data_IF_898136839858
#
_entry.id   IF_898136839858
#
_cell.length_a   1.000
_cell.length_b   1.000
_cell.length_c   1.000
_cell.angle_alpha   90.00
_cell.angle_beta   90.00
_cell.angle_gamma   90.00
#
_symmetry.space_group_name_H-M   'P 1'
#
loop_
_entity.id
_entity.type
_entity.pdbx_description
1 polymer ?
#
# COMPACT_ATOMS: atom_id res chain seq x y z
N UNK A 1 2.03 2.72 -14.94
CA UNK A 1 1.29 3.98 -15.46
C UNK A 1 1.27 5.60 -14.33
N UNK A 2 1.31 6.48 -14.57
CA UNK A 2 0.90 7.60 -13.53
C UNK A 2 -0.09 8.51 -13.74
N UNK A 3 -1.42 8.69 -13.51
CA UNK A 3 -2.34 9.56 -14.22
C UNK A 3 -2.20 10.65 -13.19
N UNK A 4 -2.62 12.14 -14.21
CA UNK A 4 -2.33 13.17 -13.13
C UNK A 4 -3.61 13.64 -13.20
N UNK A 5 -4.30 13.94 -11.71
CA UNK A 5 -5.43 14.81 -11.77
C UNK A 5 -5.41 16.24 -11.33
N UNK A 6 -3.89 16.64 -11.52
CA UNK A 6 -3.56 18.28 -11.54
C UNK A 6 -3.19 18.31 -12.62
N UNK A 7 -3.23 19.33 -13.61
CA UNK A 7 -2.24 20.22 -14.45
C UNK A 7 -0.91 20.33 -14.13
N UNK A 8 -0.77 21.12 -13.26
CA UNK A 8 0.36 21.97 -13.10
C UNK A 8 1.08 21.02 -12.49
N UNK A 9 0.91 19.70 -11.79
CA UNK A 9 1.78 19.22 -11.44
C UNK A 9 2.65 18.03 -12.66
N UNK A 10 1.32 17.86 -13.62
CA UNK A 10 1.49 17.60 -15.31
C UNK A 10 2.32 18.09 -15.76
N UNK A 11 2.35 19.37 -15.54
CA UNK A 11 3.33 20.32 -16.40
C UNK A 11 4.82 19.90 -16.08
N UNK A 12 4.53 20.73 -14.47
CA UNK A 12 6.12 20.07 -14.12
C UNK A 12 6.76 18.49 -14.06
N UNK A 13 6.08 17.57 -14.29
CA UNK A 13 6.26 16.34 -14.17
C UNK A 13 7.17 16.27 -15.92
N UNK A 14 6.68 17.14 -16.77
CA UNK A 14 7.34 16.94 -18.15
C UNK A 14 8.20 18.05 -18.28
N UNK A 15 8.71 18.99 -17.38
CA UNK A 15 9.89 19.72 -17.31
C UNK A 15 10.99 19.19 -17.52
N UNK A 16 12.07 19.17 -18.03
CA UNK A 16 13.26 18.91 -18.22
C UNK A 16 13.97 19.55 -16.80
N UNK A 17 15.29 18.92 -16.64
CA UNK A 17 15.78 19.18 -15.38
C UNK A 17 16.15 20.62 -15.14
N UNK A 18 16.88 21.34 -16.12
CA UNK A 18 17.00 22.65 -16.36
C UNK A 18 15.48 23.53 -16.56
N UNK A 19 14.37 23.08 -16.75
CA UNK A 19 13.59 24.00 -16.88
C UNK A 19 12.65 23.89 -15.54
N UNK A 20 13.10 22.42 -14.73
CA UNK A 20 12.41 23.07 -13.19
C UNK A 20 13.53 23.75 -12.42
N UNK A 21 14.52 23.64 -12.34
CA UNK A 21 15.58 24.09 -11.64
C UNK A 21 15.39 25.69 -11.85
N UNK A 22 14.92 26.00 -13.67
CA UNK A 22 14.13 27.93 -13.63
C UNK A 22 13.32 27.88 -13.23
N UNK A 23 12.47 27.30 -13.09
CA UNK A 23 10.69 27.21 -12.87
C UNK A 23 10.89 27.25 -10.99
N UNK A 24 11.95 26.76 -10.56
CA UNK A 24 12.09 26.84 -9.21
C UNK A 24 12.41 28.11 -8.96
N UNK A 25 13.84 28.29 -9.41
CA UNK A 25 14.46 30.04 -9.34
C UNK A 25 13.68 31.33 -9.06
N UNK A 26 12.53 31.01 -10.06
CA UNK A 26 11.59 32.27 -10.52
C UNK A 26 10.18 32.32 -9.13
N UNK A 27 10.31 31.17 -9.07
CA UNK A 27 9.30 30.81 -7.68
C UNK A 27 9.62 31.36 -6.33
N UNK A 28 11.23 30.93 -5.73
CA UNK A 28 11.80 31.73 -4.64
C UNK A 28 11.96 33.00 -5.35
N UNK A 29 12.37 34.05 -6.22
CA UNK A 29 12.45 35.25 -6.30
C UNK A 29 11.30 35.57 -5.93
N UNK A 30 9.93 35.18 -6.58
CA UNK A 30 8.27 35.84 -6.42
C UNK A 30 8.04 35.82 -4.96
N UNK A 31 8.09 34.36 -4.10
CA UNK A 31 8.04 34.34 -2.81
C UNK A 31 8.26 35.65 -2.04
N UNK A 32 9.74 35.91 -2.41
CA UNK A 32 10.89 37.00 -1.67
C UNK A 32 9.96 38.17 -1.73
N UNK A 33 9.64 38.51 -3.45
CA UNK A 33 9.24 39.52 -3.28
C UNK A 33 7.99 39.58 -2.85
N UNK A 34 7.52 38.50 -2.60
CA UNK A 34 5.67 38.81 -1.89
C UNK A 34 6.12 38.85 -0.65
N UNK A 35 6.83 38.38 0.27
CA UNK A 35 7.66 38.64 1.87
C UNK A 35 8.36 40.14 1.80
N UNK A 36 8.75 40.66 1.47
CA UNK A 36 9.27 41.96 1.36
C UNK A 36 8.15 42.85 1.14
N UNK A 37 7.04 42.62 0.33
CA UNK A 37 5.63 43.16 0.18
C UNK A 37 5.02 43.09 1.32
N UNK A 38 4.86 42.38 1.99
CA UNK A 38 4.09 41.82 3.52
C UNK A 38 4.66 42.88 4.41
N UNK A 39 6.01 42.31 4.91
CA UNK A 39 7.16 43.13 5.63
C UNK A 39 6.42 44.21 5.89
N UNK A 40 6.65 45.46 4.32
CA UNK A 40 6.30 47.06 4.40
C UNK A 40 4.98 47.31 4.63
N UNK A 41 4.16 46.29 4.68
CA UNK A 41 2.54 46.34 5.08
C UNK A 41 2.26 45.85 6.70
N UNK A 42 3.37 45.42 7.14
CA UNK A 42 3.27 44.98 8.84
C UNK A 42 3.57 46.08 9.62
N UNK A 43 4.72 46.46 8.92
CA UNK A 43 5.49 47.94 9.93
C UNK A 43 4.60 49.10 10.15
N UNK A 44 3.21 48.90 9.25
CA UNK A 44 2.28 50.24 9.56
C UNK A 44 1.11 49.70 10.80
N UNK A 45 1.14 48.22 11.49
CA UNK A 45 0.05 47.60 12.20
C UNK A 45 0.46 47.43 13.41
N UNK A 46 1.52 47.74 13.89
CA UNK A 46 2.50 47.07 15.33
C UNK A 46 1.94 48.07 16.31
N UNK A 47 0.97 48.50 16.36
CA UNK A 47 0.08 48.70 18.02
C UNK A 47 -1.14 48.40 18.09
N UNK A 48 -1.18 47.56 18.47
CA UNK A 48 -2.28 46.88 19.48
C UNK A 48 -2.64 45.61 18.93
N UNK A 49 -2.21 44.80 20.04
CA UNK A 49 -3.20 43.92 20.79
C UNK A 49 -2.16 42.45 21.17
N UNK A 50 -2.31 42.09 22.76
CA UNK A 50 -1.77 41.30 23.48
C UNK A 50 -2.28 39.80 23.57
N UNK A 51 -1.34 39.24 22.99
CA UNK A 51 -1.36 37.62 23.89
C UNK A 51 -2.62 37.02 23.37
N UNK A 52 -3.10 35.98 22.76
CA UNK A 52 -3.97 34.52 22.98
C UNK A 52 -3.14 33.85 22.33
N UNK A 53 -2.65 32.67 23.02
CA UNK A 53 -1.83 31.42 21.70
C UNK A 53 -2.30 30.54 21.31
N UNK A 54 -2.96 31.21 19.85
CA UNK A 54 -3.62 29.91 18.94
C UNK A 54 -2.60 29.14 18.56
N UNK A 55 -2.82 27.94 18.46
CA UNK A 55 -2.16 27.08 17.56
C UNK A 55 -2.34 27.59 16.20
N UNK A 56 -2.35 28.01 15.24
CA UNK A 56 -2.24 27.85 13.84
C UNK A 56 -2.19 27.01 13.28
N UNK A 57 -3.48 26.13 13.08
CA UNK A 57 -3.78 24.87 12.29
C UNK A 57 -3.33 25.07 11.17
N UNK A 58 -2.27 24.89 10.48
CA UNK A 58 -1.72 25.31 8.67
C UNK A 58 -3.21 24.43 8.25
N UNK A 59 -3.77 25.87 7.35
CA UNK A 59 -4.99 25.60 6.74
C UNK A 59 -4.81 24.81 5.25
N UNK A 60 -5.23 23.20 5.28
CA UNK A 60 -4.70 22.54 3.84
C UNK A 60 -5.66 23.46 2.93
N UNK A 61 -4.97 23.73 1.47
CA UNK A 61 -5.90 24.04 0.78
C UNK A 61 -6.66 22.75 0.36
N UNK A 62 -8.19 23.03 0.12
CA UNK A 62 -8.79 21.49 -0.63
C UNK A 62 -7.67 21.08 -2.25
N UNK A 63 -8.04 19.76 -2.07
CA UNK A 63 -7.90 19.41 -3.18
C UNK A 63 -8.25 19.77 -4.66
N UNK A 64 -8.10 20.52 -5.74
CA UNK A 64 -8.62 20.92 -7.03
C UNK A 64 -8.42 19.30 -7.24
N UNK A 65 -9.44 18.51 -8.25
CA UNK A 65 -9.05 17.51 -9.16
C UNK A 65 -9.62 17.98 -10.83
N UNK A 66 -8.88 18.20 -10.96
CA UNK A 66 -9.43 17.86 -13.02
C UNK A 66 -9.78 16.44 -13.29
N UNK A 67 -10.48 16.27 -12.76
CA UNK A 67 -11.19 14.46 -13.11
C UNK A 67 -11.67 14.12 -14.89
N UNK A 68 -11.84 15.36 -15.31
CA UNK A 68 -12.42 15.27 -17.14
C UNK A 68 -11.27 15.19 -18.16
N UNK A 69 -10.35 15.65 -17.58
CA UNK A 69 -9.15 15.30 -18.82
C UNK A 69 -7.71 14.36 -18.19
N UNK A 70 -7.83 13.98 -17.25
CA UNK A 70 -6.98 12.97 -16.89
C UNK A 70 -6.42 11.93 -17.17
N UNK A 71 -7.63 11.01 -18.61
CA UNK A 71 -6.74 10.24 -19.59
C UNK A 71 -6.10 10.65 -20.63
N UNK A 72 -5.98 12.21 -20.78
CA UNK A 72 -4.90 12.60 -21.25
C UNK A 72 -3.71 12.88 -20.95
N UNK A 73 -3.67 12.76 -19.31
CA UNK A 73 -2.32 12.76 -18.48
C UNK A 73 -1.57 11.75 -18.06
N UNK A 74 -2.02 10.62 -19.16
CA UNK A 74 -1.79 9.38 -18.49
C UNK A 74 -0.17 9.20 -18.75
N UNK A 75 0.72 9.10 -18.01
CA UNK A 75 2.49 8.68 -18.45
C UNK A 75 2.99 7.29 -18.39
N UNK A 76 3.53 6.81 -18.98
CA UNK A 76 3.96 5.45 -19.03
C UNK A 76 5.51 5.84 -18.15
N UNK A 77 5.97 5.29 -16.99
CA UNK A 77 6.79 5.41 -16.11
C UNK A 77 7.95 4.37 -16.48
N UNK A 78 7.56 2.97 -16.48
CA UNK A 78 8.49 1.90 -16.74
C UNK A 78 8.91 1.28 -18.42
N UNK A 79 10.11 1.92 -18.69
CA UNK A 79 10.67 1.53 -20.18
C UNK A 79 9.72 0.33 -20.71
N UNK A 80 10.45 -0.65 -19.70
CA UNK A 80 10.37 -2.17 -20.28
C UNK A 80 8.96 -3.39 -19.82
N UNK A 81 8.38 -3.54 -20.41
CA UNK A 81 7.48 -4.71 -20.59
C UNK A 81 7.62 -6.18 -19.58
N UNK A 82 7.88 -6.37 -18.57
CA UNK A 82 7.98 -7.60 -17.91
C UNK A 82 7.14 -7.78 -16.72
N UNK A 83 7.33 -9.03 -15.81
CA UNK A 83 6.00 -9.37 -14.61
C UNK A 83 6.21 -8.34 -13.84
N UNK A 84 5.27 -7.70 -13.58
CA UNK A 84 5.89 -6.85 -12.64
C UNK A 84 5.00 -7.12 -11.42
N UNK A 85 5.62 -7.02 -10.01
CA UNK A 85 4.70 -6.85 -8.50
C UNK A 85 4.48 -5.50 -8.41
N UNK A 86 4.58 -5.54 -6.46
CA UNK A 86 4.27 -4.08 -6.04
C UNK A 86 5.17 -3.28 -6.25
N UNK A 87 4.74 -2.21 -6.39
CA UNK A 87 5.25 -0.72 -6.76
C UNK A 87 4.52 0.55 -5.79
N UNK A 88 6.21 1.05 -5.11
CA UNK A 88 5.69 2.20 -4.39
C UNK A 88 6.95 3.72 -4.33
N UNK A 89 5.87 4.84 -4.61
CA UNK A 89 6.71 6.23 -4.97
C UNK A 89 7.21 6.67 -3.83
N UNK A 90 7.93 7.33 -3.68
CA UNK A 90 8.73 7.90 -2.41
C UNK A 90 7.88 9.15 -1.81
N UNK A 91 8.33 9.69 -1.12
CA UNK A 91 7.30 10.69 -0.45
C UNK A 91 7.32 12.40 -1.62
N UNK A 92 8.38 12.16 -1.91
CA UNK A 92 8.55 13.32 -2.77
C UNK A 92 8.10 13.36 -4.08
N UNK A 93 7.48 12.19 -4.50
CA UNK A 93 7.23 11.83 -5.82
C UNK A 93 8.07 11.66 -7.13
N UNK A 94 9.30 11.82 -6.72
CA UNK A 94 10.50 11.79 -7.61
C UNK A 94 11.01 10.35 -7.84
N UNK A 95 11.03 9.50 -6.55
CA UNK A 95 11.34 8.25 -7.40
C UNK A 95 9.95 6.77 -7.01
N UNK A 96 10.47 6.19 -8.41
CA UNK A 96 9.39 5.08 -7.96
C UNK A 96 10.48 3.62 -8.18
N UNK A 97 9.83 2.72 -6.31
CA UNK A 97 10.48 1.48 -6.30
C UNK A 97 9.38 0.37 -7.18
N UNK A 98 10.45 -0.35 -7.43
CA UNK A 98 9.28 -1.55 -8.23
C UNK A 98 9.94 -2.78 -8.26
N UNK A 99 9.06 -4.29 -7.97
CA UNK A 99 9.57 -5.46 -8.69
C UNK A 99 9.34 -5.73 -9.96
N UNK A 100 10.53 -6.12 -10.54
CA UNK A 100 10.06 -6.89 -11.78
C UNK A 100 11.33 -7.67 -12.27
N UNK A 101 10.61 -9.10 -12.95
CA UNK A 101 11.22 -10.51 -13.32
C UNK A 101 11.60 -9.90 -15.00
N UNK A 102 12.59 -9.64 -15.15
CA UNK A 102 13.08 -9.93 -16.78
C UNK A 102 14.21 -11.16 -17.19
N UNK A 103 14.75 -11.39 -15.98
CA UNK A 103 15.36 -12.65 -16.16
C UNK A 103 15.28 -14.11 -15.09
N UNK A 104 14.13 -14.05 -15.04
CA UNK A 104 13.59 -15.39 -14.07
C UNK A 104 13.65 -15.22 -12.60
N UNK A 105 13.58 -14.48 -11.78
CA UNK A 105 13.41 -14.12 -10.28
C UNK A 105 13.18 -12.51 -10.20
N UNK A 106 12.27 -12.02 -8.93
CA UNK A 106 12.39 -10.93 -9.55
C UNK A 106 13.22 -9.92 -8.36
N UNK A 107 13.82 -8.81 -9.26
CA UNK A 107 14.83 -7.79 -9.04
C UNK A 107 13.92 -6.41 -8.46
N UNK A 108 14.54 -5.72 -7.21
CA UNK A 108 13.92 -4.42 -7.11
C UNK A 108 14.56 -3.23 -7.93
N UNK A 109 13.77 -2.66 -8.40
CA UNK A 109 14.18 -1.41 -9.32
C UNK A 109 13.81 -0.31 -8.91
N UNK A 110 15.06 0.85 -9.74
CA UNK A 110 14.14 2.00 -8.96
C UNK A 110 14.27 3.06 -10.22
N UNK A 111 13.43 3.82 -10.77
CA UNK A 111 13.47 4.59 -11.63
C UNK A 111 13.11 6.06 -10.69
N UNK A 112 13.77 7.20 -11.49
CA UNK A 112 13.92 8.13 -11.38
C UNK A 112 13.32 8.98 -12.01
N UNK A 113 12.09 9.57 -11.77
CA UNK A 113 10.83 10.58 -12.64
C UNK A 113 11.79 11.79 -13.12
N UNK A 114 12.84 12.60 -11.97
CA UNK A 114 12.88 13.93 -12.75
C UNK A 114 14.45 13.64 -13.84
N UNK A 115 14.84 12.19 -13.40
CA UNK A 115 16.34 12.09 -14.40
C UNK A 115 15.90 11.27 -15.89
N UNK A 116 14.54 10.45 -15.57
CA UNK A 116 14.41 9.40 -16.42
C UNK A 116 15.16 8.09 -16.36
N UNK A 117 15.92 7.95 -15.34
CA UNK A 117 16.67 7.06 -15.36
C UNK A 117 16.32 5.80 -14.40
N UNK A 118 16.24 4.28 -15.03
CA UNK A 118 16.52 3.17 -14.54
C UNK A 118 17.26 2.74 -14.16
N UNK A 119 17.70 2.29 -12.61
CA UNK A 119 18.80 1.36 -12.31
C UNK A 119 18.15 0.23 -11.38
N UNK A 120 18.85 -0.71 -11.66
CA UNK A 120 18.88 -1.90 -10.69
C UNK A 120 19.09 -1.67 -9.02
N UNK A 121 18.62 -1.93 -8.37
CA UNK A 121 18.61 -1.65 -7.00
C UNK A 121 18.89 -2.90 -6.24
N UNK A 122 18.26 -4.50 -6.15
CA UNK A 122 18.99 -5.79 -6.27
C UNK A 122 18.85 -6.74 -6.86
N UNK A 123 19.18 -7.66 -6.65
CA UNK A 123 18.83 -8.77 -7.22
C UNK A 123 18.04 -9.62 -6.32
N UNK A 124 17.13 -10.75 -7.12
CA UNK A 124 16.79 -12.04 -6.32
C UNK A 124 16.12 -11.32 -4.97
N UNK A 125 14.86 -10.89 -5.08
CA UNK A 125 14.23 -10.14 -3.80
C UNK A 125 13.33 -11.06 -3.94
N UNK A 126 12.79 -11.96 -4.60
CA UNK A 126 11.57 -13.22 -4.86
C UNK A 126 10.38 -11.92 -5.19
N UNK A 127 9.59 -12.74 -5.10
CA UNK A 127 7.74 -12.47 -5.37
C UNK A 127 7.32 -11.89 -4.71
N UNK A 128 7.50 -12.23 -3.63
CA UNK A 128 6.38 -11.51 -1.98
C UNK A 128 6.45 -10.05 -2.32
N UNK A 129 5.12 -9.58 -2.30
CA UNK A 129 5.03 -8.18 -2.04
C UNK A 129 5.52 -7.14 -1.14
N UNK A 130 6.31 -5.98 -1.55
CA UNK A 130 6.45 -4.79 -0.39
C UNK A 130 6.09 -4.12 0.05
N UNK A 131 6.07 -3.78 1.71
CA UNK A 131 5.49 -2.52 2.09
C UNK A 131 6.79 -1.50 2.65
N UNK A 132 6.50 0.03 2.60
CA UNK A 132 7.31 1.14 2.83
C UNK A 132 7.21 1.31 4.26
N UNK A 133 8.12 1.85 5.31
CA UNK A 133 7.94 2.61 6.02
C UNK A 133 7.55 4.34 5.76
N UNK A 134 6.77 4.81 6.60
CA UNK A 134 6.10 6.08 6.23
C UNK A 134 7.12 6.87 5.62
N UNK A 135 8.49 6.92 5.97
CA UNK A 135 9.47 7.81 4.62
C UNK A 135 9.96 7.82 3.86
N UNK A 136 9.66 6.10 3.41
CA UNK A 136 10.00 5.10 2.41
C UNK A 136 11.65 5.20 2.11
N UNK A 137 12.45 5.26 3.67
CA UNK A 137 13.33 5.06 3.50
C UNK A 137 13.76 3.51 3.48
N UNK A 138 13.17 2.48 4.25
CA UNK A 138 13.38 1.10 3.89
C UNK A 138 12.16 0.40 3.48
N UNK A 139 11.81 -0.94 2.99
CA UNK A 139 10.95 -1.79 2.44
C UNK A 139 11.16 -3.34 3.24
N UNK A 140 10.15 -3.53 3.67
CA UNK A 140 9.98 -4.97 4.34
C UNK A 140 9.37 -5.62 2.99
N UNK A 141 9.95 -6.85 2.63
CA UNK A 141 9.66 -7.64 1.59
C UNK A 141 8.98 -8.88 2.57
N UNK A 142 8.32 -9.29 2.03
CA UNK A 142 7.32 -10.33 2.68
C UNK A 142 7.62 -11.71 1.57
N UNK A 143 8.05 -12.57 1.87
CA UNK A 143 7.90 -14.09 0.92
C UNK A 143 7.81 -15.06 1.85
N UNK A 144 7.17 -15.61 1.64
CA UNK A 144 6.56 -16.36 2.50
C UNK A 144 6.62 -16.57 4.11
N UNK A 145 7.65 -17.17 4.57
CA UNK A 145 7.54 -17.50 6.05
C UNK A 145 8.96 -16.01 6.38
N UNK A 146 9.40 -15.72 4.95
CA UNK A 146 10.90 -14.78 5.48
C UNK A 146 10.64 -13.25 5.11
N UNK A 147 10.64 -12.22 5.98
CA UNK A 147 10.53 -10.89 6.64
C UNK A 147 12.00 -10.30 5.90
N UNK A 148 12.23 -9.55 4.82
CA UNK A 148 13.62 -8.94 4.59
C UNK A 148 13.32 -7.64 5.00
N UNK A 149 13.82 -6.98 5.72
CA UNK A 149 13.93 -5.19 5.43
C UNK A 149 15.06 -5.02 4.79
N UNK A 150 14.77 -4.03 3.69
CA UNK A 150 16.10 -3.24 2.64
C UNK A 150 15.66 -2.04 2.80
N UNK A 151 17.35 -1.60 3.63
CA UNK A 151 17.65 0.24 3.42
C UNK A 151 18.14 0.68 1.89
N UNK A 152 16.99 1.27 1.18
CA UNK A 152 17.29 1.95 -0.13
C UNK A 152 18.46 2.89 0.05
N UNK A 153 18.96 4.00 1.29
CA UNK A 153 19.98 4.36 0.84
C UNK A 153 21.18 4.09 0.67
N UNK A 154 21.07 3.24 1.74
CA UNK A 154 22.55 1.81 1.61
C UNK A 154 22.37 0.60 0.93
N UNK A 155 21.65 0.30 0.46
CA UNK A 155 21.26 -0.76 -0.68
C UNK A 155 21.56 -2.09 0.22
N UNK A 156 21.61 -2.14 1.85
CA UNK A 156 21.57 -3.08 2.42
C UNK A 156 20.48 -4.11 2.96
N UNK A 157 20.57 -5.35 3.28
CA UNK A 157 19.47 -6.25 3.58
C UNK A 157 19.88 -6.42 4.99
N UNK A 158 18.46 -6.76 5.87
CA UNK A 158 18.35 -7.50 6.89
C UNK A 158 17.37 -8.62 7.17
N UNK A 159 17.52 -10.17 7.50
CA UNK A 159 16.38 -10.45 7.79
C UNK A 159 16.15 -10.06 8.99
N UNK A 160 14.44 -10.15 9.28
CA UNK A 160 13.73 -10.14 10.58
C UNK A 160 13.07 -11.33 10.59
N UNK A 161 13.71 -11.78 12.19
CA UNK A 161 13.59 -13.05 12.49
C UNK A 161 12.51 -13.15 13.18
N UNK A 162 11.70 -13.63 13.90
CA UNK A 162 10.52 -13.62 14.08
C UNK A 162 10.03 -15.21 15.02
N UNK A 163 9.79 -14.80 16.25
CA UNK A 163 9.51 -16.37 16.94
C UNK A 163 7.81 -15.97 17.69
N UNK A 164 6.89 -17.30 16.88
CA UNK A 164 5.55 -16.84 17.76
C UNK A 164 5.28 -17.90 18.16
N UNK A 165 4.55 -18.08 19.55
CA UNK A 165 4.21 -19.71 20.21
C UNK A 165 2.51 -19.08 20.39
N UNK A 166 2.37 -20.03 20.16
CA UNK A 166 1.03 -20.22 20.18
C UNK A 166 -0.23 -21.37 21.17
N UNK A 167 -0.91 -21.29 21.89
CA UNK A 167 -1.62 -22.80 22.36
C UNK A 167 -2.72 -23.15 21.71
N UNK A 168 -2.28 -24.36 20.95
CA UNK A 168 -3.07 -25.04 19.67
C UNK A 168 -3.73 -26.07 20.24
N UNK A 169 -4.99 -25.39 20.19
CA UNK A 169 -6.19 -26.67 21.07
C UNK A 169 -7.06 -27.39 19.74
N UNK A 170 -6.63 -28.61 19.06
CA UNK A 170 -7.40 -28.69 18.54
C UNK A 170 -8.61 -29.30 18.06
N UNK A 171 -9.12 -29.54 19.85
CA UNK A 171 -10.86 -29.97 20.25
C UNK A 171 -11.80 -28.59 19.84
N UNK A 172 -11.08 -27.40 20.00
CA UNK A 172 -12.03 -26.08 20.29
C UNK A 172 -11.44 -25.21 18.70
N UNK A 173 -10.80 -25.33 17.98
CA UNK A 173 -10.27 -25.44 15.93
C UNK A 173 -11.32 -26.27 15.64
N UNK A 174 -11.70 -27.14 15.47
CA UNK A 174 -12.74 -28.48 15.18
C UNK A 174 -13.69 -27.74 15.48
N UNK A 175 -14.62 -27.51 16.31
CA UNK A 175 -15.43 -26.99 16.79
C UNK A 175 -15.36 -25.20 16.16
N UNK A 176 -14.58 -24.90 15.95
CA UNK A 176 -14.97 -23.67 15.61
C UNK A 176 -14.91 -23.65 14.07
N UNK A 177 -14.44 -24.68 13.31
CA UNK A 177 -13.73 -24.47 11.96
C UNK A 177 -15.42 -25.28 11.50
N UNK A 178 -15.75 -26.21 12.54
CA UNK A 178 -17.02 -26.90 11.67
C UNK A 178 -18.68 -25.80 11.84
N UNK A 179 -18.20 -24.92 12.84
CA UNK A 179 -19.55 -23.93 12.79
C UNK A 179 -18.61 -22.77 11.75
N UNK A 180 -17.61 -22.55 11.49
CA UNK A 180 -17.61 -21.74 10.24
C UNK A 180 -17.69 -22.42 8.76
N UNK A 181 -17.57 -23.77 8.60
CA UNK A 181 -17.84 -24.27 7.20
C UNK A 181 -20.07 -24.39 7.41
N UNK A 182 -20.24 -24.73 8.52
CA UNK A 182 -21.51 -24.90 8.67
C UNK A 182 -22.19 -23.43 7.65
N UNK A 183 -21.81 -22.32 8.55
CA UNK A 183 -22.16 -20.74 8.26
C UNK A 183 -21.80 -20.52 6.44
N UNK A 184 -20.65 -20.62 6.39
CA UNK A 184 -19.96 -20.41 5.15
C UNK A 184 -21.06 -21.13 3.94
N UNK A 185 -21.20 -22.44 4.22
CA UNK A 185 -22.35 -23.22 3.56
C UNK A 185 -24.15 -22.23 3.22
N UNK A 186 -24.40 -21.90 4.51
CA UNK A 186 -25.61 -21.73 4.52
C UNK A 186 -25.98 -20.07 3.81
N UNK A 187 -24.27 -19.36 3.72
CA UNK A 187 -24.21 -18.02 3.24
C UNK A 187 -24.03 -17.61 2.07
N UNK A 188 -23.36 -18.95 1.16
CA UNK A 188 -23.39 -18.70 -0.15
C UNK A 188 -24.00 -19.69 -0.67
N UNK A 189 -24.74 -20.55 -0.30
CA UNK A 189 -26.13 -21.35 -1.24
C UNK A 189 -26.24 -20.83 -1.97
N UNK A 190 -26.70 -20.96 -3.47
CA UNK A 190 -27.48 -20.18 -4.39
C UNK A 190 -28.59 -20.14 -4.20
N UNK A 191 -29.67 -21.22 -3.25
CA UNK A 191 -30.85 -21.34 -2.70
C UNK A 191 -30.83 -20.82 -1.63
N UNK A 192 -31.14 -19.40 -0.89
CA UNK A 192 -31.55 -19.48 0.30
C UNK A 192 -32.06 -19.98 1.60
N UNK A 193 -33.49 -20.69 0.51
CA UNK A 193 -34.01 -21.86 1.41
C UNK A 193 -33.11 -22.86 1.27
N UNK A 194 -31.98 -23.24 1.06
CA UNK A 194 -31.29 -24.96 0.86
C UNK A 194 -32.00 -25.77 0.24
N UNK A 195 -33.21 -25.24 -0.75
CA UNK A 195 -33.80 -26.56 -1.80
C UNK A 195 -34.68 -27.62 -0.62
N UNK A 196 -35.16 -26.75 0.49
CA UNK A 196 -35.80 -27.10 1.62
C UNK A 196 -35.33 -28.27 2.43
N UNK A 197 -34.13 -28.63 1.88
CA UNK A 197 -33.25 -29.05 3.50
C UNK A 197 -33.32 -28.21 5.11
N UNK A 198 -33.24 -28.88 5.89
CA UNK A 198 -33.68 -28.24 7.24
C UNK A 198 -32.07 -28.59 7.18
N UNK A 199 -31.02 -27.25 7.06
CA UNK A 199 -29.94 -26.98 7.37
C UNK A 199 -29.25 -27.14 9.19
N UNK A 200 -30.06 -26.58 9.63
CA UNK A 200 -30.39 -26.85 11.29
C UNK A 200 -30.26 -28.01 12.08
N UNK A 201 -30.60 -29.01 11.41
CA UNK A 201 -31.27 -30.45 11.73
C UNK A 201 -30.18 -31.23 11.63
N UNK A 202 -29.11 -30.96 10.17
CA UNK A 202 -27.88 -31.30 9.54
C UNK A 202 -26.74 -31.29 10.83
N UNK A 203 -26.52 -29.65 11.06
CA UNK A 203 -25.30 -29.30 12.07
C UNK A 203 -25.68 -30.22 13.46
N UNK A 204 -26.72 -30.51 13.85
CA UNK A 204 -27.03 -30.65 15.11
C UNK A 204 -26.82 -32.25 15.13
N UNK A 205 -27.07 -33.02 13.65
CA UNK A 205 -26.31 -34.38 13.63
C UNK A 205 -25.07 -34.61 13.66
N UNK A 206 -24.49 -34.06 12.79
CA UNK A 206 -22.90 -33.78 12.64
C UNK A 206 -22.22 -33.50 14.34
N UNK A 207 -22.39 -31.88 14.89
CA UNK A 207 -22.14 -31.75 15.71
C UNK A 207 -21.97 -32.86 17.18
N UNK A 208 -22.55 -33.86 17.28
CA UNK A 208 -22.39 -35.20 18.40
C UNK A 208 -20.71 -36.02 17.79
N UNK A 209 -20.79 -35.93 16.79
CA UNK A 209 -19.37 -36.40 16.28
C UNK A 209 -18.16 -35.80 16.81
N UNK A 210 -18.28 -34.44 16.49
CA UNK A 210 -16.90 -33.51 17.39
C UNK A 210 -15.97 -34.36 18.37
N UNK A 211 -16.84 -34.50 19.64
CA UNK A 211 -15.98 -34.64 20.34
C UNK A 211 -14.92 -36.44 20.43
N UNK A 212 -15.46 -36.77 19.53
CA UNK A 212 -15.19 -38.59 19.37
C UNK A 212 -14.04 -38.12 17.56
N UNK A 213 -13.91 -37.10 17.51
CA UNK A 213 -12.79 -36.35 16.68
C UNK A 213 -11.36 -36.35 16.77
N UNK A 214 -10.57 -37.21 16.87
CA UNK A 214 -9.02 -36.68 17.38
C UNK A 214 -7.57 -35.84 16.28
N UNK A 215 -8.26 -36.58 15.11
CA UNK A 215 -7.61 -36.50 13.70
C UNK A 215 -8.24 -35.57 12.41
N UNK A 216 -7.67 -34.68 11.68
CA UNK A 216 -7.82 -33.44 10.75
C UNK A 216 -8.67 -34.52 9.71
N UNK A 217 -8.01 -35.97 9.15
CA UNK A 217 -8.99 -36.70 8.12
C UNK A 217 -10.09 -37.02 8.48
N UNK A 218 -10.59 -37.40 9.47
CA UNK A 218 -11.72 -37.59 10.04
C UNK A 218 -12.95 -36.64 10.06
N UNK A 219 -11.79 -35.57 10.40
CA UNK A 219 -12.86 -34.52 10.84
C UNK A 219 -13.68 -33.87 8.80
N UNK A 220 -12.39 -33.78 8.19
CA UNK A 220 -13.04 -33.57 6.88
C UNK A 220 -13.50 -34.53 6.49
N UNK A 221 -13.57 -35.44 6.79
CA UNK A 221 -14.69 -37.04 5.78
C UNK A 221 -16.26 -36.72 6.86
N UNK A 222 -15.97 -36.54 7.47
CA UNK A 222 -17.23 -36.04 8.32
C UNK A 222 -18.08 -34.93 7.84
N UNK A 223 -17.42 -34.08 7.78
CA UNK A 223 -17.70 -32.43 7.15
C UNK A 223 -17.98 -32.52 5.49
N UNK A 224 -17.28 -33.80 4.44
CA UNK A 224 -17.74 -33.98 3.34
C UNK A 224 -18.99 -34.63 3.30
N UNK A 225 -19.75 -35.53 4.61
CA UNK A 225 -20.79 -35.95 4.43
C UNK A 225 -21.82 -35.17 4.73
N UNK A 226 -21.39 -34.09 5.14
CA UNK A 226 -22.43 -33.37 5.93
C UNK A 226 -22.97 -32.52 4.75
N UNK A 227 -21.79 -32.17 3.97
CA UNK A 227 -22.09 -30.95 2.86
C UNK A 227 -23.03 -32.12 1.67
#
# INVERSE_FOLDING_TARGET
>A
YLMFFDLDAYDRFRMSKEELELAEANKDEKEKKADEKEEKKKDDKKKKEEKTGKIEVDKVKPLELDIDNCRDRIVRLTVNSSHMGDAILDTKGEKIYYQASFEGDYDLWCHDLKENKTSLMMKGIGSGGFVADKDVKNLYLCNGNNIKKVELGSRSTKNIDFEAQFNYKPAEERQYLFDHVWRQVADKFYDPKMQGVDWEYYRKVYEKYLPYINNNFDFAEMLSEML
#
